data_IF_406565715005
#
_entry.id   IF_406565715005
#
_cell.length_a   1.000
_cell.length_b   1.000
_cell.length_c   1.000
_cell.angle_alpha   90.00
_cell.angle_beta   90.00
_cell.angle_gamma   90.00
#
_symmetry.space_group_name_H-M   'P 1'
#
loop_
_entity.id
_entity.type
_entity.pdbx_description
1 polymer ?
2 polymer ?
3 polymer ?
4 non-polymer ?
5 water ?
#
# COMPACT_ATOMS: atom_id res chain seq x y z
N UNK A 1 17.36 -10.01 -10.20
CA UNK A 1 18.76 -9.56 -9.99
C UNK A 1 19.00 -8.06 -10.14
N UNK A 2 19.61 -7.42 -9.15
CA UNK A 2 19.90 -8.06 -7.84
C UNK A 2 18.68 -8.18 -6.89
N UNK A 3 17.87 -7.13 -6.89
CA UNK A 3 16.44 -7.40 -6.64
C UNK A 3 15.68 -7.42 -7.96
N UNK A 4 14.72 -6.52 -8.10
CA UNK A 4 14.22 -6.32 -9.48
C UNK A 4 15.05 -5.29 -10.23
N UNK A 5 16.28 -5.69 -10.55
CA UNK A 5 17.31 -4.66 -10.75
C UNK A 5 17.94 -4.26 -9.43
N UNK A 6 17.53 -3.08 -8.95
CA UNK A 6 17.65 -2.81 -7.50
C UNK A 6 17.16 -3.92 -6.51
N UNK A 7 17.88 -4.27 -5.43
CA UNK A 7 19.26 -3.96 -4.94
C UNK A 7 19.47 -2.78 -4.01
N UNK A 8 18.89 -1.67 -4.42
CA UNK A 8 18.83 -0.56 -3.45
C UNK A 8 17.53 -0.40 -2.67
N UNK A 9 16.67 -1.37 -2.90
CA UNK A 9 15.30 -1.23 -2.46
C UNK A 9 15.16 -1.00 -0.97
N UNK A 10 14.09 -0.30 -0.64
CA UNK A 10 13.78 -0.18 0.77
C UNK A 10 14.71 0.64 1.63
N UNK A 11 15.67 1.29 0.99
CA UNK A 11 16.50 2.25 1.74
C UNK A 11 16.20 3.66 1.29
N UNK A 12 15.54 4.43 2.16
CA UNK A 12 15.08 5.77 1.74
C UNK A 12 16.13 6.91 1.65
N UNK A 13 16.19 7.66 0.51
CA UNK A 13 17.18 8.75 0.38
C UNK A 13 17.26 9.69 1.54
N UNK A 14 16.10 10.14 2.00
CA UNK A 14 16.14 11.09 3.11
C UNK A 14 16.22 10.50 4.50
N UNK A 15 16.24 9.17 4.61
CA UNK A 15 16.32 8.60 5.98
C UNK A 15 17.45 7.59 6.09
N UNK A 16 17.20 6.31 5.78
CA UNK A 16 18.31 5.34 5.89
C UNK A 16 19.63 5.70 5.26
N UNK A 17 19.53 6.25 4.05
CA UNK A 17 20.80 6.66 3.40
C UNK A 17 21.64 7.73 4.10
N UNK A 18 20.97 8.57 4.89
CA UNK A 18 21.80 9.52 5.62
C UNK A 18 21.70 9.39 7.11
N UNK A 19 21.31 8.18 7.45
CA UNK A 19 21.18 7.72 8.83
C UNK A 19 20.31 8.53 9.77
N UNK A 20 19.22 9.03 9.17
CA UNK A 20 18.16 9.66 9.97
C UNK A 20 16.98 8.75 10.20
N UNK A 21 16.43 8.78 11.38
CA UNK A 21 15.18 8.04 11.57
C UNK A 21 13.92 8.88 11.40
N UNK A 22 12.85 8.30 10.85
CA UNK A 22 11.57 9.00 11.00
C UNK A 22 10.95 8.99 12.38
N UNK A 23 9.87 9.74 12.53
CA UNK A 23 9.43 9.98 13.91
C UNK A 23 8.62 8.92 14.63
N UNK A 24 8.31 7.85 13.90
CA UNK A 24 7.63 6.69 14.52
C UNK A 24 8.23 5.33 14.18
N UNK A 25 9.32 5.29 13.42
CA UNK A 25 9.77 3.95 13.12
C UNK A 25 10.27 3.15 14.32
N UNK A 26 10.68 3.83 15.38
CA UNK A 26 11.01 3.07 16.61
C UNK A 26 9.89 2.21 17.23
N UNK A 27 8.66 2.70 17.11
CA UNK A 27 7.49 1.88 17.46
C UNK A 27 7.38 0.54 16.73
N UNK A 28 7.67 0.59 15.43
CA UNK A 28 7.79 -0.68 14.70
C UNK A 28 8.87 -1.59 15.25
N UNK A 29 10.06 -1.02 15.37
CA UNK A 29 11.19 -1.86 15.78
C UNK A 29 11.12 -2.37 17.22
N UNK A 30 10.51 -1.58 18.07
CA UNK A 30 10.35 -2.23 19.35
C UNK A 30 9.17 -3.15 19.60
N UNK A 31 8.28 -3.24 18.63
CA UNK A 31 7.36 -4.39 18.66
C UNK A 31 7.93 -5.74 18.23
N UNK A 32 9.12 -5.72 17.63
CA UNK A 32 9.72 -6.96 17.11
C UNK A 32 10.49 -7.76 18.16
N UNK A 33 9.68 -8.27 19.10
CA UNK A 33 10.07 -8.76 20.45
C UNK A 33 10.90 -7.80 21.31
N UNK A 34 10.77 -6.52 20.94
CA UNK A 34 11.86 -5.52 21.09
C UNK A 34 13.25 -5.88 20.49
N UNK A 35 13.75 -7.05 20.91
CA UNK A 35 14.80 -7.84 20.21
C UNK A 35 16.28 -7.50 20.32
N UNK A 36 16.51 -6.40 21.03
CA UNK A 36 17.86 -5.91 21.26
C UNK A 36 18.13 -5.64 22.73
N UNK B 1 -6.79 7.22 5.89
CA UNK B 1 -6.31 6.64 7.16
C UNK B 1 -7.06 7.27 8.34
N UNK B 2 -7.55 6.44 9.26
CA UNK B 2 -8.24 6.95 10.45
C UNK B 2 -7.31 6.84 11.63
N UNK B 3 -7.25 7.93 12.39
CA UNK B 3 -6.30 8.05 13.53
C UNK B 3 -4.82 7.99 13.21
N UNK B 4 -4.51 8.35 11.97
CA UNK B 4 -3.09 8.49 11.68
C UNK B 4 -2.56 9.90 11.85
N UNK B 5 -1.38 10.07 11.33
CA UNK B 5 -0.81 11.41 11.32
C UNK B 5 -0.19 11.74 9.99
N UNK B 6 0.23 13.00 9.85
CA UNK B 6 0.85 13.38 8.57
C UNK B 6 2.19 12.75 8.34
N UNK B 7 2.40 12.32 7.12
CA UNK B 7 3.73 11.82 6.86
C UNK B 7 4.80 12.93 6.79
N UNK B 8 6.00 12.59 7.25
CA UNK B 8 7.19 13.34 6.84
C UNK B 8 7.48 13.22 5.41
N UNK B 9 8.17 14.22 4.94
CA UNK B 9 8.52 14.18 3.52
C UNK B 9 9.61 13.14 3.18
N UNK B 10 9.36 12.43 2.08
CA UNK B 10 10.23 11.28 1.73
C UNK B 10 10.13 10.05 2.63
N UNK B 11 9.22 10.02 3.61
CA UNK B 11 9.07 8.88 4.52
C UNK B 11 8.62 7.57 3.86
N UNK B 12 7.94 7.71 2.76
CA UNK B 12 7.42 6.53 2.05
C UNK B 12 7.54 6.74 0.52
N UNK B 13 8.78 6.72 0.05
CA UNK B 13 8.96 7.16 -1.35
C UNK B 13 8.53 6.18 -2.44
N UNK B 14 7.97 5.06 -2.00
CA UNK B 14 7.39 4.07 -2.92
C UNK B 14 5.87 4.21 -3.03
N UNK B 15 5.28 5.12 -2.26
CA UNK B 15 3.82 5.28 -2.36
C UNK B 15 3.45 5.89 -3.68
N UNK B 16 2.49 5.27 -4.31
CA UNK B 16 1.96 5.77 -5.59
C UNK B 16 0.45 6.15 -5.49
N UNK B 17 0.06 7.14 -6.27
CA UNK B 17 -1.37 7.47 -6.34
C UNK B 17 -1.93 6.94 -7.64
N UNK B 18 -2.99 6.17 -7.51
CA UNK B 18 -3.73 5.80 -8.72
C UNK B 18 -4.80 6.84 -9.11
N UNK B 19 -4.62 7.35 -10.31
CA UNK B 19 -5.38 8.57 -10.57
C UNK B 19 -6.21 8.45 -11.85
N UNK B 20 -7.51 8.62 -11.68
CA UNK B 20 -8.37 8.57 -12.87
C UNK B 20 -8.31 9.86 -13.72
N UNK B 21 -8.16 9.65 -15.02
CA UNK B 21 -8.10 10.80 -15.95
C UNK B 21 -9.37 11.62 -16.12
N UNK B 22 -10.48 10.93 -16.20
CA UNK B 22 -11.75 11.68 -16.33
C UNK B 22 -13.01 10.99 -15.81
N UNK B 23 -13.61 11.53 -14.74
CA UNK B 23 -13.13 12.73 -14.06
C UNK B 23 -11.81 12.49 -13.34
N UNK B 24 -11.08 13.57 -13.17
CA UNK B 24 -9.88 13.50 -12.33
C UNK B 24 -10.23 13.04 -10.93
N UNK B 25 -9.82 11.83 -10.63
CA UNK B 25 -10.09 11.40 -9.24
C UNK B 25 -8.97 10.60 -8.63
N UNK B 26 -8.80 10.71 -7.31
CA UNK B 26 -8.08 9.61 -6.65
C UNK B 26 -8.91 8.32 -6.73
N UNK B 27 -8.31 7.27 -7.33
CA UNK B 27 -8.89 5.90 -7.22
C UNK B 27 -8.46 5.07 -6.01
N UNK B 28 -7.14 5.00 -5.82
CA UNK B 28 -6.53 4.05 -4.87
C UNK B 28 -5.07 4.34 -4.61
N UNK B 29 -4.52 3.74 -3.55
CA UNK B 29 -3.06 3.71 -3.39
C UNK B 29 -2.35 2.64 -4.23
N UNK B 30 -1.06 2.69 -4.17
CA UNK B 30 -0.32 1.66 -4.89
C UNK B 30 1.10 1.75 -4.42
N UNK B 31 1.95 0.91 -5.00
CA UNK B 31 3.39 1.04 -4.67
C UNK B 31 4.39 0.72 -5.76
N UNK B 32 5.54 1.38 -5.66
CA UNK B 32 6.59 1.25 -6.67
C UNK B 32 7.58 0.19 -6.23
N UNK B 33 7.70 -0.86 -7.07
CA UNK B 33 8.57 -2.01 -6.71
C UNK B 33 9.81 -2.17 -7.63
N UNK B 34 9.78 -1.48 -8.77
CA UNK B 34 11.05 -1.20 -9.48
C UNK B 34 10.92 0.04 -10.36
N UNK B 35 11.85 0.31 -11.29
CA UNK B 35 11.61 1.54 -12.09
C UNK B 35 10.44 1.55 -13.05
N UNK B 36 9.95 0.34 -13.27
CA UNK B 36 8.89 0.14 -14.27
C UNK B 36 7.62 -0.56 -13.77
N UNK B 37 7.66 -1.04 -12.53
CA UNK B 37 6.53 -1.85 -12.03
C UNK B 37 5.83 -1.31 -10.81
N UNK B 38 4.52 -1.27 -10.93
CA UNK B 38 3.70 -0.86 -9.79
C UNK B 38 2.81 -1.98 -9.24
N UNK B 39 2.82 -2.11 -7.93
CA UNK B 39 1.91 -3.09 -7.30
C UNK B 39 0.69 -2.43 -6.65
N UNK B 40 -0.47 -3.04 -6.91
CA UNK B 40 -1.74 -2.58 -6.30
C UNK B 40 -2.74 -3.74 -6.03
N UNK B 41 -3.93 -3.41 -5.57
CA UNK B 41 -5.01 -4.39 -5.39
C UNK B 41 -5.84 -4.51 -6.62
N UNK B 42 -6.11 -5.76 -7.00
CA UNK B 42 -6.95 -6.00 -8.19
C UNK B 42 -8.31 -5.34 -8.16
N UNK B 43 -8.85 -5.23 -6.96
CA UNK B 43 -10.16 -4.58 -6.87
C UNK B 43 -10.28 -3.07 -7.21
N UNK B 44 -9.11 -2.44 -7.24
CA UNK B 44 -8.96 -1.07 -7.73
C UNK B 44 -9.23 -0.87 -9.23
N UNK B 45 -9.07 -1.97 -9.96
CA UNK B 45 -9.23 -1.93 -11.43
C UNK B 45 -10.47 -2.66 -11.94
N UNK B 46 -10.70 -3.81 -11.29
CA UNK B 46 -11.70 -4.78 -11.71
C UNK B 46 -12.58 -5.23 -10.57
N UNK B 47 -13.78 -4.68 -10.65
CA UNK B 47 -14.82 -5.06 -9.72
C UNK B 47 -16.24 -5.04 -10.29
N UNK B 48 -16.58 -6.19 -10.93
CA UNK B 48 -17.95 -6.33 -11.53
C UNK B 48 -19.21 -5.90 -10.74
N UNK B 49 -19.41 -6.32 -9.49
CA UNK B 49 -20.56 -5.74 -8.78
C UNK B 49 -20.83 -4.21 -8.92
N UNK B 50 -19.74 -3.45 -8.96
CA UNK B 50 -19.86 -2.00 -9.06
C UNK B 50 -19.55 -1.50 -10.44
N UNK B 51 -19.68 -2.40 -11.41
CA UNK B 51 -19.24 -2.13 -12.79
C UNK B 51 -17.91 -1.43 -12.99
N UNK B 52 -16.96 -1.79 -12.15
CA UNK B 52 -15.63 -1.24 -12.33
C UNK B 52 -14.72 -2.15 -13.12
N UNK B 53 -14.24 -1.61 -14.22
CA UNK B 53 -13.27 -2.32 -15.04
C UNK B 53 -12.33 -1.39 -15.81
N UNK B 54 -11.31 -0.89 -15.11
CA UNK B 54 -10.39 0.02 -15.80
C UNK B 54 -9.38 -0.60 -16.70
N UNK B 55 -9.23 0.06 -17.82
CA UNK B 55 -8.07 -0.26 -18.62
C UNK B 55 -6.92 0.75 -18.52
N UNK B 56 -5.80 0.40 -19.14
CA UNK B 56 -4.60 1.25 -19.06
C UNK B 56 -4.77 2.73 -19.40
N UNK B 57 -5.54 2.96 -20.45
CA UNK B 57 -5.69 4.37 -20.79
C UNK B 57 -6.67 5.13 -19.96
N UNK B 58 -7.31 4.41 -19.07
CA UNK B 58 -8.17 5.14 -18.14
C UNK B 58 -7.43 5.84 -17.05
N UNK B 59 -6.19 5.41 -16.88
CA UNK B 59 -5.58 5.78 -15.60
C UNK B 59 -4.23 6.44 -15.78
N UNK B 60 -3.89 7.25 -14.79
CA UNK B 60 -2.49 7.64 -14.62
C UNK B 60 -1.96 7.20 -13.27
N UNK B 61 -0.66 6.94 -13.31
CA UNK B 61 0.03 6.79 -12.02
C UNK B 61 0.87 8.00 -11.53
N UNK B 62 0.68 8.41 -10.29
CA UNK B 62 1.47 9.53 -9.83
C UNK B 62 2.35 9.20 -8.63
N UNK B 63 3.65 9.39 -8.87
CA UNK B 63 4.73 8.98 -7.96
C UNK B 63 5.54 10.13 -7.36
N UNK B 64 5.89 10.05 -6.08
CA UNK B 64 6.68 11.18 -5.56
C UNK B 64 5.89 12.18 -4.77
N UNK B 65 4.62 11.85 -4.56
CA UNK B 65 3.68 12.78 -3.93
C UNK B 65 3.57 12.88 -2.43
N UNK B 66 3.08 14.06 -2.04
CA UNK B 66 2.86 14.31 -0.60
C UNK B 66 1.49 14.91 -0.35
N UNK B 67 1.29 16.04 -1.00
CA UNK B 67 -0.04 16.66 -1.14
C UNK B 67 -0.95 15.78 -1.96
N UNK B 68 -2.15 15.56 -1.47
CA UNK B 68 -3.16 14.85 -2.24
C UNK B 68 -3.62 15.53 -3.54
N UNK B 69 -4.00 16.81 -3.41
CA UNK B 69 -4.57 17.57 -4.56
C UNK B 69 -3.71 18.55 -5.40
N UNK B 70 -2.64 19.12 -4.83
CA UNK B 70 -1.63 19.87 -5.61
C UNK B 70 -0.98 19.07 -6.74
N UNK B 71 -0.74 19.76 -7.84
CA UNK B 71 0.22 19.19 -8.76
C UNK B 71 1.66 19.50 -8.30
N UNK B 72 2.41 18.52 -7.77
CA UNK B 72 3.69 18.90 -7.14
C UNK B 72 4.85 19.14 -8.08
N UNK B 73 4.79 20.33 -8.71
CA UNK B 73 5.48 20.64 -9.96
C UNK B 73 6.90 20.18 -10.25
N UNK B 74 7.87 20.36 -9.36
CA UNK B 74 9.09 19.66 -9.87
C UNK B 74 9.50 18.46 -8.97
N UNK B 75 8.50 17.94 -8.28
CA UNK B 75 8.66 16.80 -7.35
C UNK B 75 8.01 15.52 -7.84
N UNK B 76 6.75 15.61 -8.25
CA UNK B 76 6.09 14.38 -8.66
C UNK B 76 6.36 13.97 -10.10
N UNK B 77 6.23 12.68 -10.31
CA UNK B 77 6.19 12.17 -11.67
C UNK B 77 4.90 11.48 -11.97
N UNK B 78 4.40 11.79 -13.14
CA UNK B 78 3.19 11.15 -13.63
C UNK B 78 3.55 10.17 -14.73
N UNK B 79 2.99 8.99 -14.60
CA UNK B 79 3.24 8.00 -15.66
C UNK B 79 1.97 7.42 -16.21
N UNK B 80 2.13 7.08 -17.48
CA UNK B 80 1.15 6.28 -18.23
C UNK B 80 1.46 4.80 -18.10
N UNK B 81 0.35 4.06 -18.17
CA UNK B 81 0.43 2.60 -18.12
C UNK B 81 0.52 1.96 -19.44
N UNK B 82 1.42 1.02 -19.44
CA UNK B 82 1.49 0.14 -20.60
C UNK B 82 0.62 -1.11 -20.52
N UNK B 83 0.69 -1.76 -19.35
CA UNK B 83 -0.03 -3.02 -19.23
C UNK B 83 -0.46 -3.39 -17.82
N UNK B 84 -1.74 -3.73 -17.68
CA UNK B 84 -2.27 -4.17 -16.39
C UNK B 84 -2.33 -5.69 -16.35
N UNK B 85 -1.83 -6.24 -15.25
CA UNK B 85 -1.91 -7.70 -14.98
C UNK B 85 -2.64 -8.01 -13.72
N UNK B 86 -3.75 -8.70 -13.87
CA UNK B 86 -4.49 -9.11 -12.67
C UNK B 86 -4.22 -10.57 -12.34
N UNK B 87 -4.10 -10.94 -11.08
CA UNK B 87 -4.05 -12.39 -10.82
C UNK B 87 -5.19 -13.21 -11.47
N UNK B 88 -4.84 -14.27 -12.22
CA UNK B 88 -5.88 -15.04 -12.93
C UNK B 88 -6.91 -15.73 -12.03
N UNK B 89 -6.52 -16.05 -10.80
CA UNK B 89 -7.54 -16.43 -9.80
C UNK B 89 -8.02 -15.44 -8.74
N UNK B 90 -7.92 -14.13 -9.03
CA UNK B 90 -8.57 -13.15 -8.13
C UNK B 90 -10.08 -13.42 -7.94
N UNK B 91 -10.49 -13.44 -6.68
CA UNK B 91 -11.88 -13.80 -6.41
C UNK B 91 -12.80 -12.68 -6.01
N UNK B 92 -13.25 -12.01 -7.05
CA UNK B 92 -14.21 -10.95 -6.78
C UNK B 92 -15.63 -11.38 -6.49
N UNK B 93 -15.98 -12.60 -6.93
CA UNK B 93 -17.30 -13.15 -6.48
C UNK B 93 -17.52 -13.33 -4.98
N UNK B 94 -16.47 -13.75 -4.31
CA UNK B 94 -16.77 -14.06 -2.92
C UNK B 94 -16.08 -13.25 -1.83
N UNK B 95 -14.75 -13.33 -1.81
CA UNK B 95 -14.08 -12.76 -0.61
C UNK B 95 -12.87 -11.84 -0.85
N UNK B 96 -12.67 -11.47 -2.13
CA UNK B 96 -11.42 -10.77 -2.59
C UNK B 96 -10.11 -11.53 -2.35
N UNK B 97 -10.18 -12.82 -2.47
CA UNK B 97 -8.96 -13.65 -2.42
C UNK B 97 -8.05 -13.46 -3.65
N UNK B 98 -6.74 -13.38 -3.39
CA UNK B 98 -5.79 -12.96 -4.46
C UNK B 98 -6.04 -11.55 -5.01
N UNK B 99 -6.21 -10.64 -4.07
CA UNK B 99 -6.45 -9.24 -4.45
C UNK B 99 -5.14 -8.50 -4.75
N UNK B 100 -4.65 -8.76 -5.95
CA UNK B 100 -3.35 -8.29 -6.36
C UNK B 100 -3.35 -8.04 -7.86
N UNK B 101 -2.60 -7.03 -8.23
CA UNK B 101 -2.42 -6.63 -9.63
C UNK B 101 -1.09 -5.91 -9.77
N UNK B 102 -0.52 -6.16 -10.95
CA UNK B 102 0.70 -5.49 -11.40
C UNK B 102 0.44 -4.52 -12.55
N UNK B 103 1.05 -3.35 -12.44
CA UNK B 103 0.96 -2.46 -13.59
C UNK B 103 2.34 -2.15 -14.14
N UNK B 104 2.47 -2.34 -15.43
CA UNK B 104 3.67 -1.98 -16.20
C UNK B 104 3.61 -0.52 -16.73
N UNK B 105 4.66 0.23 -16.36
CA UNK B 105 4.73 1.62 -16.80
C UNK B 105 5.23 1.75 -18.22
N UNK B 106 4.71 2.78 -18.90
CA UNK B 106 5.19 3.04 -20.28
C UNK B 106 6.69 3.28 -20.48
N UNK B 107 7.27 4.08 -19.56
CA UNK B 107 8.72 4.44 -19.48
C UNK B 107 9.20 4.40 -18.03
N UNK B 108 10.45 3.98 -17.82
CA UNK B 108 10.89 3.82 -16.43
C UNK B 108 10.95 5.15 -15.68
N UNK B 109 10.63 5.09 -14.38
CA UNK B 109 10.71 6.31 -13.57
C UNK B 109 12.12 6.55 -13.15
N UNK B 110 12.46 7.83 -13.05
CA UNK B 110 13.74 8.08 -12.40
C UNK B 110 13.60 8.26 -10.93
N UNK B 111 14.51 7.64 -10.24
CA UNK B 111 14.47 7.85 -8.81
C UNK B 111 15.10 9.14 -8.36
N UNK B 112 14.76 9.49 -7.15
CA UNK B 112 15.12 10.77 -6.54
C UNK B 112 14.98 10.69 -5.03
N UNK B 113 15.13 11.80 -4.34
CA UNK B 113 14.78 11.79 -2.91
C UNK B 113 13.36 11.38 -2.54
N UNK B 114 12.45 11.56 -3.51
CA UNK B 114 11.03 11.35 -3.20
C UNK B 114 10.38 10.12 -3.85
N UNK B 115 11.17 9.49 -4.70
CA UNK B 115 10.83 8.36 -5.57
C UNK B 115 11.85 7.24 -5.43
N UNK B 116 11.40 6.13 -4.82
CA UNK B 116 12.35 5.06 -4.46
C UNK B 116 11.60 3.74 -4.16
N UNK B 117 11.99 2.64 -4.80
CA UNK B 117 11.20 1.41 -4.62
C UNK B 117 11.31 0.70 -3.26
N UNK B 118 10.26 -0.03 -2.98
CA UNK B 118 10.29 -0.83 -1.73
C UNK B 118 10.79 -2.25 -2.00
N UNK B 119 11.22 -2.96 -0.96
CA UNK B 119 11.49 -4.38 -1.26
C UNK B 119 10.32 -5.31 -1.14
N UNK B 120 10.36 -6.36 -1.93
CA UNK B 120 9.46 -7.52 -1.70
C UNK B 120 10.07 -8.60 -0.83
N UNK B 121 9.27 -9.22 0.05
CA UNK B 121 9.91 -10.13 1.01
C UNK B 121 10.35 -11.44 0.36
N UNK B 122 11.36 -11.97 0.99
CA UNK B 122 11.75 -13.37 0.79
C UNK B 122 11.15 -14.29 1.88
N UNK B 123 11.20 -15.61 1.66
CA UNK B 123 10.74 -16.53 2.73
C UNK B 123 11.16 -16.28 4.17
N UNK B 124 12.45 -16.10 4.39
CA UNK B 124 12.86 -15.88 5.78
C UNK B 124 12.48 -14.54 6.37
N UNK B 125 12.54 -13.51 5.52
CA UNK B 125 11.88 -12.26 5.94
C UNK B 125 10.39 -12.40 6.25
N UNK B 126 9.62 -13.04 5.37
CA UNK B 126 8.21 -13.24 5.74
C UNK B 126 8.03 -13.98 7.05
N UNK B 127 8.84 -15.02 7.16
CA UNK B 127 8.77 -15.83 8.39
C UNK B 127 9.05 -15.13 9.69
N UNK B 128 10.15 -14.40 9.71
CA UNK B 128 10.47 -13.69 10.96
C UNK B 128 9.60 -12.51 11.39
N UNK B 129 9.05 -11.85 10.38
CA UNK B 129 8.38 -10.58 10.66
C UNK B 129 6.87 -10.66 10.71
N UNK B 130 6.38 -11.65 9.96
CA UNK B 130 4.92 -11.73 9.89
C UNK B 130 4.34 -12.53 11.06
N UNK B 131 4.45 -11.87 12.20
CA UNK B 131 4.04 -12.45 13.45
C UNK B 131 3.02 -11.60 14.19
N UNK B 132 2.05 -12.28 14.79
CA UNK B 132 1.05 -11.55 15.57
C UNK B 132 1.66 -10.68 16.62
N UNK B 133 1.20 -9.46 16.70
CA UNK B 133 1.90 -8.56 17.61
C UNK B 133 2.91 -7.58 16.99
N UNK B 134 3.57 -8.00 15.91
CA UNK B 134 4.46 -7.07 15.22
C UNK B 134 3.73 -6.01 14.47
N UNK B 135 4.23 -4.82 14.57
CA UNK B 135 3.58 -3.76 13.80
C UNK B 135 4.16 -3.43 12.42
N UNK B 136 3.25 -3.15 11.53
CA UNK B 136 3.69 -2.57 10.27
C UNK B 136 3.01 -1.23 10.03
N UNK B 137 3.16 -0.72 8.84
CA UNK B 137 2.76 0.65 8.63
C UNK B 137 2.02 0.79 7.36
N UNK B 138 0.94 1.56 7.47
CA UNK B 138 0.07 1.79 6.32
C UNK B 138 0.02 3.29 6.01
N UNK B 139 0.04 3.57 4.72
CA UNK B 139 0.02 4.97 4.29
C UNK B 139 -1.01 5.25 3.20
N UNK B 140 -1.52 6.46 3.20
CA UNK B 140 -2.43 6.80 2.09
C UNK B 140 -3.21 8.12 2.19
N UNK B 141 -3.91 8.46 1.13
CA UNK B 141 -4.67 9.77 1.03
C UNK B 141 -6.19 9.65 1.12
N UNK B 142 -6.59 8.49 1.64
CA UNK B 142 -8.01 8.20 1.70
C UNK B 142 -8.65 8.80 2.91
N UNK B 143 -9.90 8.50 3.02
CA UNK B 143 -10.65 9.23 4.02
C UNK B 143 -10.15 9.08 5.43
N UNK B 144 -10.38 10.19 6.12
CA UNK B 144 -10.05 10.36 7.54
C UNK B 144 -11.05 9.81 8.55
N UNK B 145 -12.26 9.60 8.04
CA UNK B 145 -13.42 9.18 8.85
C UNK B 145 -14.33 8.28 8.01
N UNK B 146 -14.95 7.28 8.65
CA UNK B 146 -15.66 6.24 7.88
C UNK B 146 -16.70 6.64 6.84
N UNK B 147 -16.58 6.03 5.67
CA UNK B 147 -17.64 6.31 4.69
C UNK B 147 -18.56 5.12 4.30
N UNK B 148 -18.33 3.98 4.97
CA UNK B 148 -19.22 2.80 4.86
C UNK B 148 -20.51 2.91 5.69
N UNK B 149 -21.17 4.03 5.42
CA UNK B 149 -21.81 5.02 6.33
C UNK B 149 -20.98 6.31 6.44
N UNK B 150 -21.29 7.24 5.53
CA UNK B 150 -20.50 8.48 5.40
C UNK B 150 -20.18 9.33 6.64
N UNK B 151 -18.90 9.60 6.84
CA UNK B 151 -18.58 10.41 8.01
C UNK B 151 -18.04 11.82 7.80
N UNK B 152 -18.58 12.67 8.67
CA UNK B 152 -18.22 14.09 8.72
C UNK B 152 -16.92 14.45 9.47
N UNK B 153 -16.97 15.41 10.37
CA UNK B 153 -15.73 15.86 11.02
C UNK B 153 -14.68 16.58 10.15
N UNK B 154 -13.98 15.75 9.37
CA UNK B 154 -12.84 16.25 8.54
C UNK B 154 -12.74 15.73 7.07
N UNK B 155 -13.24 14.51 6.85
CA UNK B 155 -13.30 13.96 5.48
C UNK B 155 -12.00 13.49 4.80
N UNK B 156 -11.33 14.45 4.18
CA UNK B 156 -10.18 14.14 3.33
C UNK B 156 -8.92 14.85 3.83
N UNK B 157 -7.74 14.19 3.69
CA UNK B 157 -6.50 14.82 4.17
C UNK B 157 -5.87 15.75 3.13
N UNK B 158 -5.01 16.63 3.59
CA UNK B 158 -4.33 17.34 2.50
C UNK B 158 -2.99 16.76 2.11
N UNK B 159 -2.43 16.15 3.11
CA UNK B 159 -1.15 15.47 2.92
C UNK B 159 -1.33 13.95 3.18
N UNK B 160 -0.39 13.16 2.62
CA UNK B 160 -0.20 11.73 2.97
C UNK B 160 -0.20 11.44 4.46
N UNK B 161 -1.05 10.49 4.81
CA UNK B 161 -1.15 10.12 6.24
C UNK B 161 -0.51 8.79 6.53
N UNK B 162 -0.23 8.58 7.78
CA UNK B 162 0.43 7.32 8.08
C UNK B 162 -0.13 6.73 9.36
N UNK B 163 -0.19 5.41 9.42
CA UNK B 163 -0.44 4.78 10.73
C UNK B 163 0.29 3.42 10.88
N UNK B 164 0.76 3.13 12.09
CA UNK B 164 1.37 1.84 12.45
C UNK B 164 0.41 0.92 13.19
N UNK B 165 0.26 -0.30 12.70
CA UNK B 165 -0.75 -1.24 13.23
C UNK B 165 -0.19 -2.62 13.50
N UNK B 166 -0.57 -3.27 14.61
CA UNK B 166 -0.06 -4.63 14.84
C UNK B 166 -0.72 -5.72 14.00
N UNK B 167 0.06 -6.72 13.61
CA UNK B 167 -0.56 -7.94 13.04
C UNK B 167 -1.46 -8.64 14.10
N UNK B 168 -2.60 -9.13 13.68
CA UNK B 168 -3.44 -9.82 14.66
C UNK B 168 -3.41 -11.34 14.42
N UNK B 169 -3.68 -12.09 15.46
CA UNK B 169 -3.75 -13.52 15.15
C UNK B 169 -4.91 -14.06 14.34
N UNK B 170 -4.58 -15.07 13.56
CA UNK B 170 -5.58 -15.59 12.65
C UNK B 170 -6.96 -15.97 13.18
N UNK B 171 -7.05 -16.74 14.31
CA UNK B 171 -8.38 -16.96 14.89
C UNK B 171 -9.17 -15.71 15.27
N UNK B 172 -8.49 -14.69 15.77
CA UNK B 172 -9.27 -13.47 15.98
C UNK B 172 -9.70 -12.71 14.74
N UNK B 173 -8.83 -12.76 13.73
CA UNK B 173 -9.29 -12.28 12.42
C UNK B 173 -10.54 -12.97 11.91
N UNK B 174 -10.49 -14.30 11.98
CA UNK B 174 -11.61 -15.04 11.45
C UNK B 174 -12.93 -14.95 12.27
N UNK B 175 -12.78 -14.93 13.59
CA UNK B 175 -13.93 -14.62 14.48
C UNK B 175 -14.54 -13.22 14.52
N UNK B 176 -13.87 -12.29 13.84
CA UNK B 176 -14.40 -10.91 13.71
C UNK B 176 -15.32 -10.71 12.54
N UNK B 177 -15.33 -11.70 11.68
CA UNK B 177 -16.08 -11.47 10.44
C UNK B 177 -16.89 -12.68 10.02
N UNK B 178 -17.92 -12.46 9.22
CA UNK B 178 -18.57 -13.60 8.54
C UNK B 178 -18.03 -13.96 7.22
N UNK B 179 -17.01 -13.24 6.75
CA UNK B 179 -16.37 -13.57 5.45
C UNK B 179 -15.38 -14.72 5.56
N UNK B 180 -15.42 -15.60 4.59
CA UNK B 180 -14.37 -16.63 4.61
C UNK B 180 -12.94 -16.12 4.29
N UNK B 181 -12.13 -16.18 5.33
CA UNK B 181 -10.73 -15.73 5.27
C UNK B 181 -9.84 -16.79 4.63
N UNK B 182 -8.91 -16.38 3.77
CA UNK B 182 -8.04 -17.42 3.21
C UNK B 182 -6.63 -17.26 3.73
N UNK B 183 -5.75 -18.16 3.33
CA UNK B 183 -4.31 -18.03 3.66
C UNK B 183 -3.55 -16.99 2.88
N UNK B 184 -4.21 -16.49 1.84
CA UNK B 184 -3.72 -15.31 1.13
C UNK B 184 -4.08 -13.95 1.69
N UNK B 185 -4.52 -13.94 2.93
CA UNK B 185 -4.88 -12.69 3.61
C UNK B 185 -4.29 -12.65 4.98
N UNK B 186 -3.99 -11.47 5.49
CA UNK B 186 -3.84 -11.40 6.94
C UNK B 186 -4.66 -10.22 7.47
N UNK B 187 -4.89 -10.17 8.77
CA UNK B 187 -5.48 -8.92 9.26
C UNK B 187 -4.65 -8.14 10.24
N UNK B 188 -5.00 -6.88 10.33
CA UNK B 188 -4.21 -6.03 11.24
C UNK B 188 -5.02 -4.97 11.94
N UNK B 189 -4.56 -4.57 13.09
CA UNK B 189 -5.29 -3.53 13.78
C UNK B 189 -5.23 -3.75 15.27
N UNK B 190 -5.55 -2.72 16.01
CA UNK B 190 -5.67 -2.88 17.47
C UNK B 190 -6.97 -3.58 17.91
N UNK B 191 -6.83 -4.43 18.92
CA UNK B 191 -7.96 -4.97 19.68
C UNK B 191 -8.73 -3.94 20.50
N UNK B 192 -10.05 -4.13 20.71
CA UNK B 192 -10.86 -3.06 21.35
C UNK B 192 -10.41 -2.57 22.72
N UNK B 193 -9.83 -3.50 23.45
CA UNK B 193 -9.24 -3.06 24.72
C UNK B 193 -7.97 -2.25 24.66
N UNK B 194 -7.20 -2.42 23.59
CA UNK B 194 -5.83 -1.90 23.66
C UNK B 194 -5.67 -0.38 23.74
N UNK B 195 -6.78 0.33 23.70
CA UNK B 195 -6.56 1.77 23.88
C UNK B 195 -6.19 2.58 22.63
N UNK B 196 -5.14 2.10 21.94
CA UNK B 196 -4.92 2.70 20.61
C UNK B 196 -5.89 2.27 19.52
N UNK B 197 -6.16 3.20 18.61
CA UNK B 197 -6.97 3.02 17.39
C UNK B 197 -6.24 3.20 16.03
N UNK B 198 -7.04 3.13 14.98
CA UNK B 198 -6.47 3.43 13.67
C UNK B 198 -6.72 2.39 12.60
N UNK B 199 -6.82 2.88 11.38
CA UNK B 199 -7.15 1.94 10.31
C UNK B 199 -6.94 2.62 8.96
N UNK B 200 -6.92 1.81 7.91
CA UNK B 200 -7.23 2.33 6.59
C UNK B 200 -8.72 2.61 6.40
N UNK B 201 -9.01 3.21 5.25
CA UNK B 201 -10.36 3.67 4.97
C UNK B 201 -10.50 3.90 3.49
N UNK B 202 -11.65 4.33 3.02
CA UNK B 202 -11.87 4.43 1.57
C UNK B 202 -10.84 5.28 0.83
N UNK B 203 -10.35 4.87 -0.34
CA UNK B 203 -9.26 5.64 -0.97
C UNK B 203 -7.84 5.18 -0.63
N UNK B 204 -7.70 4.45 0.50
CA UNK B 204 -6.44 3.77 0.88
C UNK B 204 -6.15 2.41 0.23
N UNK B 205 -7.21 1.72 -0.20
CA UNK B 205 -7.07 0.38 -0.78
C UNK B 205 -6.05 0.41 -1.85
N UNK B 206 -5.37 -0.75 -1.98
CA UNK B 206 -4.25 -0.85 -2.94
C UNK B 206 -2.90 -0.37 -2.45
N UNK B 207 -2.90 0.43 -1.41
CA UNK B 207 -1.58 0.80 -0.95
C UNK B 207 -0.87 -0.23 -0.09
N UNK B 208 0.36 0.18 0.26
CA UNK B 208 1.34 -0.66 1.03
C UNK B 208 1.10 -0.92 2.51
N UNK B 209 1.22 -2.19 2.95
CA UNK B 209 1.56 -2.38 4.39
C UNK B 209 3.05 -2.79 4.46
N UNK B 210 3.83 -2.00 5.16
CA UNK B 210 5.27 -2.28 5.03
C UNK B 210 5.84 -2.56 6.37
N UNK B 211 6.93 -3.31 6.39
CA UNK B 211 7.63 -3.45 7.69
C UNK B 211 9.14 -3.21 7.54
N UNK B 212 9.78 -2.79 8.59
CA UNK B 212 11.23 -2.57 8.45
C UNK B 212 12.05 -3.72 9.03
N UNK B 213 12.89 -4.34 8.24
CA UNK B 213 13.67 -5.38 8.86
C UNK B 213 14.71 -4.93 9.85
N UNK B 214 14.67 -5.59 11.05
CA UNK B 214 15.71 -5.34 12.06
C UNK B 214 17.09 -5.96 11.78
N UNK B 215 17.16 -6.79 10.75
CA UNK B 215 18.42 -7.45 10.38
C UNK B 215 19.19 -6.70 9.33
N UNK B 216 18.46 -6.19 8.33
CA UNK B 216 19.21 -5.39 7.39
C UNK B 216 18.80 -3.94 7.19
N UNK B 217 17.93 -3.45 8.08
CA UNK B 217 17.30 -2.09 7.98
C UNK B 217 16.55 -1.63 6.72
N UNK B 218 16.15 -2.59 5.92
CA UNK B 218 15.34 -2.24 4.78
C UNK B 218 13.86 -2.36 5.00
N UNK B 219 13.10 -1.58 4.19
CA UNK B 219 11.64 -1.72 4.24
C UNK B 219 11.11 -2.74 3.26
N UNK B 220 10.22 -3.58 3.76
CA UNK B 220 9.62 -4.61 2.87
C UNK B 220 8.11 -4.41 2.79
N UNK B 221 7.54 -4.60 1.60
CA UNK B 221 6.07 -4.64 1.61
C UNK B 221 5.47 -6.03 1.91
N UNK B 222 4.81 -6.15 3.05
CA UNK B 222 4.23 -7.46 3.37
C UNK B 222 2.79 -7.68 3.02
N UNK B 223 2.04 -6.56 3.03
CA UNK B 223 0.60 -6.57 2.74
C UNK B 223 0.21 -5.55 1.71
N UNK B 224 -0.89 -5.79 0.99
CA UNK B 224 -1.61 -4.74 0.24
C UNK B 224 -2.94 -4.42 0.90
N UNK B 225 -3.29 -3.14 1.08
CA UNK B 225 -4.62 -2.80 1.62
C UNK B 225 -5.79 -3.31 0.76
N UNK B 226 -6.57 -4.21 1.39
CA UNK B 226 -7.57 -4.93 0.60
C UNK B 226 -9.02 -4.67 0.90
N UNK B 227 -9.42 -4.99 2.13
CA UNK B 227 -10.82 -4.75 2.48
C UNK B 227 -11.00 -4.68 3.98
N UNK B 228 -12.17 -4.24 4.35
CA UNK B 228 -12.40 -4.16 5.79
C UNK B 228 -13.85 -3.81 6.04
N UNK B 229 -14.30 -3.88 7.26
CA UNK B 229 -15.73 -3.62 7.43
C UNK B 229 -15.93 -2.34 8.15
N UNK B 230 -16.20 -1.35 7.32
CA UNK B 230 -16.09 -0.01 7.90
C UNK B 230 -14.67 0.47 7.97
N UNK B 231 -14.46 1.42 8.85
CA UNK B 231 -13.10 1.90 9.09
C UNK B 231 -12.96 2.16 10.54
N UNK B 232 -12.01 1.53 11.17
CA UNK B 232 -11.81 1.79 12.60
C UNK B 232 -13.04 1.46 13.50
N UNK B 233 -13.84 0.51 13.02
CA UNK B 233 -14.87 -0.01 13.93
C UNK B 233 -14.34 -0.93 15.00
N UNK B 234 -14.69 -0.72 16.25
CA UNK B 234 -14.24 -1.67 17.30
C UNK B 234 -14.54 -3.16 17.10
N UNK B 235 -13.57 -4.00 17.40
CA UNK B 235 -13.84 -5.40 17.05
C UNK B 235 -13.83 -5.85 15.58
N UNK B 236 -13.60 -4.89 14.70
CA UNK B 236 -13.27 -5.25 13.32
C UNK B 236 -11.79 -5.00 12.93
N UNK B 237 -11.35 -5.59 11.84
CA UNK B 237 -9.92 -5.45 11.48
C UNK B 237 -9.71 -5.16 10.00
N UNK B 238 -8.54 -4.61 9.65
CA UNK B 238 -8.29 -4.46 8.23
C UNK B 238 -7.73 -5.74 7.69
N UNK B 239 -8.11 -6.08 6.47
CA UNK B 239 -7.54 -7.25 5.79
C UNK B 239 -6.66 -6.85 4.62
N UNK B 240 -5.54 -7.57 4.59
CA UNK B 240 -4.48 -7.26 3.60
C UNK B 240 -4.16 -8.46 2.75
N UNK B 241 -3.95 -8.21 1.48
CA UNK B 241 -3.35 -9.25 0.62
C UNK B 241 -1.96 -9.68 1.08
N UNK B 242 -1.79 -10.99 1.19
CA UNK B 242 -0.51 -11.51 1.67
C UNK B 242 0.55 -11.57 0.59
N UNK B 243 1.47 -10.60 0.58
CA UNK B 243 2.32 -10.43 -0.60
C UNK B 243 3.27 -11.57 -0.87
N UNK B 244 3.98 -12.04 0.16
CA UNK B 244 4.79 -13.26 -0.04
C UNK B 244 4.09 -14.52 -0.63
N UNK B 245 2.93 -14.87 -0.11
CA UNK B 245 2.25 -15.99 -0.75
C UNK B 245 1.90 -15.84 -2.19
N UNK B 246 1.85 -14.59 -2.66
CA UNK B 246 1.59 -14.46 -4.10
C UNK B 246 2.83 -14.11 -4.95
N UNK B 247 3.98 -14.27 -4.30
CA UNK B 247 5.23 -13.85 -4.93
C UNK B 247 5.65 -14.58 -6.21
N UNK B 248 5.36 -15.87 -6.22
CA UNK B 248 5.57 -16.59 -7.48
C UNK B 248 4.80 -16.01 -8.64
N UNK B 249 3.56 -15.65 -8.38
CA UNK B 249 2.86 -14.97 -9.47
C UNK B 249 3.53 -13.67 -9.87
N UNK B 250 3.86 -12.83 -8.88
CA UNK B 250 4.62 -11.60 -9.21
C UNK B 250 5.90 -11.81 -10.04
N UNK B 251 6.73 -12.74 -9.60
CA UNK B 251 7.91 -12.96 -10.44
C UNK B 251 7.69 -13.66 -11.76
N UNK B 252 6.73 -14.59 -11.79
CA UNK B 252 6.28 -15.03 -13.10
C UNK B 252 5.94 -13.96 -14.12
N UNK B 253 5.09 -13.00 -13.71
CA UNK B 253 4.86 -11.91 -14.65
C UNK B 253 5.96 -10.88 -14.92
N UNK B 254 6.69 -10.50 -13.89
CA UNK B 254 7.76 -9.60 -14.31
C UNK B 254 8.97 -10.22 -15.04
N UNK B 255 9.17 -11.52 -14.88
CA UNK B 255 10.13 -12.19 -15.77
C UNK B 255 9.71 -12.38 -17.25
N UNK B 256 8.42 -12.69 -17.45
CA UNK B 256 7.97 -12.82 -18.85
C UNK B 256 7.72 -11.61 -19.75
N UNK B 257 7.83 -10.37 -19.21
CA UNK B 257 8.46 -9.26 -19.96
C UNK B 257 9.11 -8.08 -19.16
N UNK B 258 10.44 -8.00 -19.15
CA UNK B 258 11.31 -8.87 -19.97
C UNK B 258 12.64 -8.31 -20.54
N UNK B 259 13.11 -7.26 -19.86
CA UNK B 259 14.30 -6.49 -20.17
C UNK B 259 14.56 -5.53 -19.00
N UNK C 1 -11.77 19.06 -6.76
CA UNK C 1 -10.77 19.12 -5.64
C UNK C 1 -9.29 19.17 -6.08
N UNK C 2 -9.01 18.40 -7.11
CA UNK C 2 -7.66 18.26 -7.63
C UNK C 2 -7.21 19.46 -8.45
N UNK C 3 -6.00 19.91 -8.18
CA UNK C 3 -5.43 20.87 -9.11
C UNK C 3 -5.18 20.27 -10.47
N UNK C 4 -5.31 21.13 -11.46
CA UNK C 4 -5.07 20.72 -12.83
C UNK C 4 -3.66 20.18 -13.10
N UNK C 5 -3.61 19.07 -13.82
CA UNK C 5 -2.31 18.58 -14.27
C UNK C 5 -1.99 18.90 -15.74
N UNK C 6 -0.71 19.05 -16.05
CA UNK C 6 -0.31 19.24 -17.45
C UNK C 6 -0.93 18.39 -18.54
N UNK C 7 -1.49 19.11 -19.52
CA UNK C 7 -2.11 18.46 -20.70
C UNK C 7 -1.30 17.39 -21.44
N UNK C 8 0.04 17.45 -21.33
CA UNK C 8 0.81 16.30 -21.89
C UNK C 8 0.55 14.92 -21.28
N UNK C 10 -2.66 13.79 -20.44
CA UNK C 10 -4.01 13.33 -20.72
C UNK C 10 -4.17 12.74 -22.13
#
# INVERSE_FOLDING_TARGET
TFGSGEADCGLRPLFEKKSLEDKTERELLESYIDGR
IVEGSDAEIGMSPWQVMLFRKSPQELLCGASLISDRWVLTAAHCLLYPPWDKNFTENDLLVRIGKHSRTRYERNIEKISMLEKIYIHPRYNWRENLDRDIALMKLKKPVAFSDYIHPVCLPDRETAASLLQAGYKGRVTGWGNLKETWTANVGKGQPSVLQVVNLPIVERPVCKDSTRIRITDNMFCAGYKPDEGKRGDACEGDSGGPFVMKSPFNNRWYQMGIVSWGEGCDRDGKYGFYTHVFRLKKWIQKVIDQFGE
DFEEIPEEXL
#
